data_IF_668181320407
#
_entry.id   IF_668181320407
#
_cell.length_a   1.000
_cell.length_b   1.000
_cell.length_c   1.000
_cell.angle_alpha   90.00
_cell.angle_beta   90.00
_cell.angle_gamma   90.00
#
_symmetry.space_group_name_H-M   'P 1'
#
loop_
_entity.id
_entity.type
_entity.pdbx_description
1 polymer ?
#
# COMPACT_ATOMS: atom_id res chain seq x y z
N UNK A 1 -69.69 -17.59 2.34
CA UNK A 1 -68.47 -17.42 3.05
C UNK A 1 -67.93 -19.04 2.98
N UNK A 2 -66.58 -19.02 2.52
CA UNK A 2 -65.90 -19.97 3.52
C UNK A 2 -64.46 -19.24 3.09
N UNK A 3 -63.54 -19.51 4.00
CA UNK A 3 -62.30 -18.90 4.29
C UNK A 3 -61.43 -19.95 2.86
N UNK A 4 -60.51 -19.05 2.34
CA UNK A 4 -59.09 -19.88 1.60
C UNK A 4 -58.16 -19.92 2.78
N UNK A 5 -57.38 -20.66 3.31
CA UNK A 5 -56.27 -20.60 3.93
C UNK A 5 -55.13 -20.98 2.71
N UNK A 6 -54.38 -19.89 2.40
CA UNK A 6 -53.56 -20.44 1.71
C UNK A 6 -52.03 -20.39 2.33
N UNK A 7 -51.44 -21.38 2.32
CA UNK A 7 -50.41 -22.02 2.96
C UNK A 7 -49.24 -21.23 2.24
N UNK A 8 -48.11 -20.38 2.80
CA UNK A 8 -46.99 -19.95 1.91
C UNK A 8 -45.59 -20.74 2.66
N UNK A 9 -45.53 -21.23 1.55
CA UNK A 9 -44.11 -22.06 1.59
C UNK A 9 -43.14 -21.41 1.37
N UNK A 10 -42.30 -21.11 2.22
CA UNK A 10 -41.34 -20.28 2.23
C UNK A 10 -40.15 -20.93 1.89
N UNK A 11 -39.53 -20.83 0.45
CA UNK A 11 -38.11 -21.36 -0.26
C UNK A 11 -36.88 -20.68 0.48
N UNK A 12 -36.48 -21.16 1.30
CA UNK A 12 -35.27 -20.81 2.36
C UNK A 12 -33.98 -21.26 1.69
N UNK A 13 -33.54 -20.34 0.19
CA UNK A 13 -32.26 -20.77 0.05
C UNK A 13 -30.89 -20.48 0.95
N UNK A 14 -31.21 -21.60 1.45
CA UNK A 14 -29.60 -21.15 2.46
C UNK A 14 -28.56 -21.29 1.62
N UNK A 15 -27.74 -20.16 1.13
CA UNK A 15 -26.58 -19.99 0.74
C UNK A 15 -25.51 -20.87 1.81
N UNK A 16 -25.01 -21.96 1.73
CA UNK A 16 -23.84 -22.65 1.84
C UNK A 16 -22.87 -21.87 1.62
N UNK A 17 -22.54 -21.30 3.02
CA UNK A 17 -20.88 -20.92 3.06
C UNK A 17 -20.20 -21.77 2.59
N UNK A 18 -19.60 -21.76 1.38
CA UNK A 18 -18.36 -22.60 0.40
C UNK A 18 -17.69 -21.34 0.64
N UNK A 19 -17.03 -20.61 1.65
CA UNK A 19 -15.22 -20.61 1.78
C UNK A 19 -14.49 -21.73 2.98
N UNK A 20 -14.50 -22.59 2.76
CA UNK A 20 -13.49 -23.61 3.51
C UNK A 20 -12.31 -23.17 3.15
N UNK A 21 -11.73 -23.05 3.92
CA UNK A 21 -10.21 -23.10 4.05
C UNK A 21 -9.70 -24.60 3.71
N UNK A 22 -9.05 -24.42 2.22
CA UNK A 22 -8.10 -25.23 1.64
C UNK A 22 -7.21 -26.00 2.12
N UNK A 23 -6.50 -25.60 3.80
CA UNK A 23 -5.85 -26.74 4.42
C UNK A 23 -5.82 -27.77 5.01
N UNK A 24 -7.13 -28.72 4.54
CA UNK A 24 -6.80 -29.54 5.55
C UNK A 24 -7.45 -30.89 5.17
N UNK A 25 -7.98 -31.24 3.89
CA UNK A 25 -8.31 -32.75 3.22
C UNK A 25 -7.95 -32.87 2.17
N UNK A 26 -6.93 -32.85 1.32
CA UNK A 26 -6.83 -33.37 0.31
C UNK A 26 -6.60 -35.15 0.70
N UNK A 27 -8.08 -36.02 0.43
CA UNK A 27 -7.83 -37.05 0.20
C UNK A 27 -7.82 -37.85 -0.99
N UNK A 28 -6.74 -38.92 -1.12
CA UNK A 28 -6.28 -39.17 -2.09
C UNK A 28 -7.67 -40.31 -2.82
N UNK A 29 -8.56 -40.54 -3.53
CA UNK A 29 -8.79 -41.29 -4.23
C UNK A 29 -8.39 -41.89 -5.55
N UNK A 30 -7.68 -42.49 -5.26
CA UNK A 30 -7.13 -43.53 -6.45
C UNK A 30 -7.84 -43.30 -7.91
N UNK A 31 -7.21 -42.99 -9.36
CA UNK A 31 -7.50 -43.55 -10.43
C UNK A 31 -6.37 -44.22 -10.76
N UNK A 32 -5.87 -45.55 -10.77
CA UNK A 32 -4.79 -46.29 -10.14
C UNK A 32 -3.80 -46.37 -12.17
N UNK A 33 -3.04 -45.01 -12.17
CA UNK A 33 -1.82 -45.58 -13.07
C UNK A 33 -0.95 -44.25 -13.41
N UNK A 34 -0.88 -43.34 -12.32
CA UNK A 34 0.48 -42.63 -12.07
C UNK A 34 1.00 -42.28 -10.28
N UNK A 35 1.80 -42.77 -10.75
CA UNK A 35 2.61 -42.31 -9.03
C UNK A 35 3.19 -40.96 -8.77
N UNK A 36 2.03 -39.92 -9.20
CA UNK A 36 1.76 -38.19 -9.45
C UNK A 36 1.59 -38.03 -7.47
N UNK A 37 2.85 -38.12 -6.91
CA UNK A 37 3.12 -37.82 -5.29
C UNK A 37 2.06 -36.87 -5.52
N UNK A 38 0.71 -36.41 -4.58
CA UNK A 38 0.42 -35.12 -4.71
C UNK A 38 1.34 -34.10 -3.61
N UNK A 39 2.09 -33.57 -4.44
CA UNK A 39 2.85 -32.09 -4.17
C UNK A 39 1.56 -31.23 -4.06
N UNK A 40 0.81 -31.06 -2.70
CA UNK A 40 0.55 -29.73 -2.83
C UNK A 40 1.38 -28.52 -3.49
N UNK A 41 1.09 -28.06 -4.77
CA UNK A 41 1.43 -27.19 -5.62
C UNK A 41 1.82 -25.86 -4.79
N UNK A 42 1.63 -25.81 -3.70
CA UNK A 42 1.82 -24.50 -2.55
C UNK A 42 2.73 -23.63 -3.00
N UNK A 43 3.35 -23.27 -4.64
CA UNK A 43 3.46 -22.21 -5.44
C UNK A 43 2.91 -20.49 -4.80
N UNK A 44 1.75 -20.60 -4.11
CA UNK A 44 1.41 -19.44 -3.87
C UNK A 44 1.69 -19.24 -1.71
N UNK A 45 2.17 -20.00 -1.60
CA UNK A 45 2.06 -20.37 0.18
C UNK A 45 3.43 -18.74 0.59
N UNK A 46 4.06 -18.89 -0.52
CA UNK A 46 5.31 -17.37 0.08
C UNK A 46 5.16 -15.98 -0.70
N UNK A 47 3.72 -15.87 -1.08
CA UNK A 47 3.23 -14.73 -2.37
C UNK A 47 2.52 -13.80 -1.42
N UNK A 48 2.36 -14.48 0.18
CA UNK A 48 1.34 -13.43 0.70
C UNK A 48 1.86 -12.26 1.40
N UNK A 49 3.34 -12.37 1.68
CA UNK A 49 3.40 -11.52 2.82
C UNK A 49 3.84 -9.82 2.69
N UNK A 50 4.10 -9.53 1.41
CA UNK A 50 4.15 -7.73 1.01
C UNK A 50 3.57 -7.53 -0.20
N UNK A 51 2.01 -6.63 -0.19
CA UNK A 51 1.30 -6.11 -0.93
C UNK A 51 1.76 -5.00 -1.34
N UNK A 52 3.37 -4.68 -0.81
CA UNK A 52 3.48 -3.62 -1.40
C UNK A 52 5.08 -3.78 -1.87
N UNK A 53 5.11 -5.17 -1.83
CA UNK A 53 6.57 -5.33 -2.59
C UNK A 53 7.80 -4.99 -2.20
N UNK A 54 8.25 -4.82 -0.96
CA UNK A 54 8.82 -3.45 -0.23
C UNK A 54 8.55 -2.74 0.91
N UNK A 55 9.39 -2.06 1.60
CA UNK A 55 9.48 -1.27 2.68
C UNK A 55 8.34 -0.14 2.39
N UNK A 56 7.38 0.11 3.54
CA UNK A 56 6.66 0.86 3.23
C UNK A 56 7.01 2.68 3.90
N UNK A 57 6.88 3.57 3.43
CA UNK A 57 7.55 5.18 3.58
C UNK A 57 6.28 5.89 4.06
N UNK A 58 4.92 5.56 3.53
CA UNK A 58 4.08 6.49 3.76
C UNK A 58 3.77 7.12 5.03
N UNK A 59 3.91 6.50 5.85
CA UNK A 59 3.65 7.00 7.39
C UNK A 59 4.43 8.20 7.35
N UNK A 60 5.79 7.58 7.23
CA UNK A 60 7.32 8.26 7.77
C UNK A 60 6.59 9.67 6.87
N UNK A 61 6.82 10.35 5.50
CA UNK A 61 6.20 11.26 4.62
C UNK A 61 5.19 11.77 5.24
N UNK A 62 3.82 11.44 6.20
CA UNK A 62 2.96 11.83 6.52
C UNK A 62 3.03 12.63 7.85
N UNK A 63 3.57 11.73 8.92
CA UNK A 63 4.76 12.59 9.98
C UNK A 63 5.72 13.79 9.92
N UNK A 64 5.97 13.53 8.57
CA UNK A 64 7.44 14.79 8.49
C UNK A 64 6.42 15.94 7.90
N UNK A 65 5.52 15.44 7.10
CA UNK A 65 4.83 17.10 6.82
C UNK A 65 3.60 17.31 8.24
N UNK A 66 3.80 16.60 9.03
CA UNK A 66 3.05 16.62 9.65
C UNK A 66 1.39 17.20 9.89
N UNK A 67 1.05 16.33 9.36
CA UNK A 67 -0.52 16.10 8.73
C UNK A 67 -1.04 14.65 9.40
N UNK A 68 -2.58 15.38 9.72
CA UNK A 68 -3.09 14.11 10.06
C UNK A 68 -3.45 12.99 8.95
N UNK A 69 -4.06 12.16 9.38
CA UNK A 69 -4.19 10.99 8.68
C UNK A 69 -5.70 11.74 7.48
N UNK A 70 -6.47 12.29 8.19
CA UNK A 70 -7.44 13.34 7.73
C UNK A 70 -7.51 14.29 6.81
N UNK A 71 -6.53 14.83 7.50
CA UNK A 71 -6.08 15.98 6.98
C UNK A 71 -5.24 15.32 5.12
N UNK A 72 -4.52 14.63 5.64
CA UNK A 72 -3.95 13.48 4.37
C UNK A 72 -4.77 13.14 3.41
N UNK A 73 -6.21 12.39 3.36
CA UNK A 73 -7.20 12.17 2.80
C UNK A 73 -8.12 13.34 2.35
N UNK A 74 -8.20 14.10 2.98
CA UNK A 74 -8.87 15.74 2.60
C UNK A 74 -7.97 16.44 1.84
N UNK A 75 -6.38 15.99 1.51
CA UNK A 75 -6.01 17.00 0.66
C UNK A 75 -5.69 15.99 -0.92
N UNK A 76 -5.90 14.48 -0.93
CA UNK A 76 -6.24 13.84 -1.94
C UNK A 76 -7.26 14.30 -2.83
N UNK A 77 -7.07 13.62 -4.13
CA UNK A 77 -7.24 13.99 -5.27
C UNK A 77 -7.85 12.48 -5.83
N UNK A 78 -9.08 12.30 -6.23
CA UNK A 78 -10.10 12.66 -5.44
C UNK A 78 -9.95 12.53 -4.03
N UNK A 79 -10.63 13.23 -2.71
CA UNK A 79 -10.85 13.08 -1.89
C UNK A 79 -11.23 11.62 -1.36
N UNK A 80 -10.45 11.25 -0.22
CA UNK A 80 -10.48 9.77 0.89
C UNK A 80 -10.70 10.04 2.21
N UNK A 81 -10.88 9.08 2.61
CA UNK A 81 -11.25 9.12 4.01
C UNK A 81 -10.02 8.87 4.70
N UNK A 82 -9.41 8.84 6.17
CA UNK A 82 -8.57 8.50 7.19
C UNK A 82 -8.46 7.26 7.41
N UNK A 83 -9.62 6.10 7.22
CA UNK A 83 -9.59 4.87 7.37
C UNK A 83 -8.49 3.98 6.32
N UNK A 84 -8.92 5.02 5.27
CA UNK A 84 -8.34 4.33 3.72
C UNK A 84 -6.70 4.56 3.80
N UNK A 85 -6.07 5.42 4.63
CA UNK A 85 -4.64 6.11 4.73
C UNK A 85 -4.20 5.07 5.31
N UNK A 86 -4.59 5.00 6.38
CA UNK A 86 -4.61 3.41 7.42
C UNK A 86 -4.22 2.54 7.05
N UNK A 87 -4.81 2.18 6.52
CA UNK A 87 -4.65 0.31 5.49
C UNK A 87 -3.77 0.69 4.62
N UNK A 88 -3.32 1.91 4.41
CA UNK A 88 -2.57 2.08 3.24
C UNK A 88 -1.31 2.17 4.23
N UNK A 89 -0.91 2.28 5.21
CA UNK A 89 0.00 2.69 6.20
C UNK A 89 0.63 1.87 6.71
N UNK A 90 -0.66 0.88 7.36
CA UNK A 90 0.19 -0.41 7.62
C UNK A 90 0.03 -1.23 6.51
N UNK A 91 -0.01 -1.36 5.70
CA UNK A 91 -0.02 -2.88 4.46
C UNK A 91 -1.18 -3.34 4.58
N UNK A 92 -2.12 -3.19 4.89
CA UNK A 92 -3.29 -3.63 4.75
C UNK A 92 -3.90 -3.83 3.57
N UNK A 93 -3.94 -2.60 3.02
CA UNK A 93 -3.84 -2.43 1.37
C UNK A 93 -2.68 -1.99 0.71
N UNK A 94 -2.61 -2.62 -0.29
CA UNK A 94 -1.18 -2.49 -1.08
C UNK A 94 -1.16 -0.78 -1.44
N UNK A 95 0.04 -0.17 -1.65
CA UNK A 95 0.13 1.21 -1.95
C UNK A 95 0.91 1.05 -3.71
N UNK A 96 -0.25 0.81 -4.54
CA UNK A 96 -0.20 0.86 -5.94
C UNK A 96 0.04 2.18 -6.29
N UNK A 97 0.89 1.83 -7.61
CA UNK A 97 1.25 3.15 -7.63
C UNK A 97 0.01 4.61 -8.50
N UNK A 98 -1.35 3.89 -8.34
CA UNK A 98 -2.08 4.84 -8.32
C UNK A 98 -2.67 5.50 -7.44
N UNK A 99 -2.39 4.87 -6.31
CA UNK A 99 -2.70 5.76 -4.78
C UNK A 99 -1.21 6.77 -4.85
N UNK A 100 0.18 6.40 -4.98
CA UNK A 100 1.03 6.81 -5.25
C UNK A 100 1.23 8.69 -5.64
N UNK A 101 0.22 8.21 -6.97
CA UNK A 101 0.09 9.22 -7.75
C UNK A 101 -1.00 10.23 -7.28
N UNK A 102 -1.96 9.98 -6.04
CA UNK A 102 -2.84 10.84 -5.77
C UNK A 102 -2.59 11.34 -4.52
N UNK A 103 -1.08 10.56 -3.68
CA UNK A 103 -0.85 11.35 -2.26
C UNK A 103 0.46 12.24 -2.70
N UNK A 104 1.19 11.87 -4.01
CA UNK A 104 2.36 13.01 -4.46
C UNK A 104 1.74 14.09 -4.54
N UNK A 105 0.83 14.84 -4.94
CA UNK A 105 0.55 16.25 -4.92
C UNK A 105 0.23 16.43 -3.36
N UNK A 106 -0.83 15.65 -2.56
CA UNK A 106 -0.94 15.88 -1.38
C UNK A 106 0.57 16.63 -0.31
N UNK A 107 1.49 15.30 -0.36
CA UNK A 107 2.80 15.42 -0.18
C UNK A 107 3.36 16.50 -0.08
N UNK A 108 3.35 17.31 -1.69
CA UNK A 108 4.40 18.08 -2.54
C UNK A 108 5.58 17.08 -2.67
N UNK A 109 5.46 15.65 -2.79
CA UNK A 109 6.71 14.99 -3.38
C UNK A 109 6.12 14.02 -4.32
N UNK A 110 7.22 13.16 -5.36
CA UNK A 110 7.01 12.50 -6.16
C UNK A 110 6.54 10.98 -5.85
N UNK A 111 5.65 10.22 -6.87
CA UNK A 111 5.23 9.19 -6.63
C UNK A 111 6.40 8.21 -5.95
N UNK A 112 7.76 8.59 -6.67
CA UNK A 112 8.32 7.16 -6.40
C UNK A 112 9.30 7.37 -5.27
N UNK A 113 9.20 8.89 -4.37
CA UNK A 113 9.96 9.04 -3.12
C UNK A 113 9.14 9.01 -2.32
N UNK A 114 8.02 8.27 -2.41
CA UNK A 114 6.48 8.01 -1.04
C UNK A 114 7.24 6.51 -1.21
N UNK A 115 7.70 5.69 -2.27
CA UNK A 115 8.04 4.07 -2.04
C UNK A 115 9.27 3.69 -1.59
N UNK A 116 10.28 4.62 -1.59
CA UNK A 116 11.82 3.91 -2.07
C UNK A 116 12.38 5.00 -0.61
N UNK A 117 12.34 6.26 -0.22
CA UNK A 117 12.83 6.65 0.85
C UNK A 117 11.69 7.13 2.45
N UNK A 118 12.42 6.83 3.12
CA UNK A 118 12.23 7.66 4.59
C UNK A 118 12.32 9.51 4.26
N UNK A 119 12.16 10.48 4.55
CA UNK A 119 12.46 11.44 4.38
C UNK A 119 13.17 11.86 5.61
N UNK A 120 13.40 11.03 7.27
CA UNK A 120 14.25 11.53 7.77
C UNK A 120 15.17 10.38 7.67
N UNK A 121 15.28 9.43 7.21
CA UNK A 121 17.06 9.26 6.70
C UNK A 121 17.49 10.01 5.05
N UNK A 122 18.85 10.39 5.79
CA UNK A 122 19.85 10.63 4.75
C UNK A 122 21.02 10.22 4.87
N UNK A 123 21.10 10.24 3.49
CA UNK A 123 22.43 9.27 2.78
C UNK A 123 23.80 9.63 3.31
N UNK A 124 24.39 8.38 4.37
CA UNK A 124 25.73 8.91 5.03
C UNK A 124 26.49 9.67 4.47
N UNK A 125 26.99 9.54 3.37
CA UNK A 125 27.83 9.98 2.32
C UNK A 125 27.20 11.60 2.38
N UNK A 126 25.98 11.86 2.08
CA UNK A 126 25.57 13.57 1.86
C UNK A 126 25.64 13.86 3.64
N UNK A 127 25.54 13.14 4.42
CA UNK A 127 25.60 14.04 5.63
C UNK A 127 27.20 14.27 5.87
N UNK A 128 28.18 13.10 5.74
CA UNK A 128 29.48 13.78 6.02
C UNK A 128 30.18 14.71 4.68
N UNK A 129 29.31 14.81 3.21
CA UNK A 129 30.10 15.92 2.42
C UNK A 129 29.01 17.09 3.06
N UNK A 130 27.90 17.32 3.54
CA UNK A 130 27.45 18.27 4.37
C UNK A 130 28.27 18.98 5.72
N UNK A 131 28.96 17.89 6.48
CA UNK A 131 29.74 18.15 7.63
C UNK A 131 31.02 18.83 7.53
N UNK A 132 31.64 18.57 6.34
CA UNK A 132 33.44 18.70 5.98
C UNK A 132 33.16 20.34 5.47
N UNK A 133 31.67 20.71 4.45
CA UNK A 133 31.68 22.10 4.07
C UNK A 133 31.67 23.04 5.49
N UNK A 134 32.48 24.29 5.09
CA UNK A 134 32.70 25.70 5.87
C UNK A 134 31.15 26.18 5.53
N UNK A 135 30.42 26.84 6.72
CA UNK A 135 29.42 27.62 7.13
C UNK A 135 29.71 28.84 5.75
N UNK A 136 30.93 29.46 5.17
CA UNK A 136 30.89 30.07 3.87
C UNK A 136 30.12 29.16 2.52
N UNK A 137 30.82 27.75 2.65
CA UNK A 137 30.12 26.86 1.52
C UNK A 137 28.93 26.69 1.57
N UNK A 138 28.66 26.18 2.63
CA UNK A 138 26.85 25.81 3.20
C UNK A 138 25.89 26.87 2.28
N UNK A 139 26.29 28.53 2.72
CA UNK A 139 25.13 29.18 2.15
C UNK A 139 25.50 29.45 0.61
N UNK A 140 26.77 28.98 -0.02
CA UNK A 140 26.82 28.34 -1.60
C UNK A 140 25.88 27.61 -2.18
N UNK A 141 26.12 26.17 -1.46
CA UNK A 141 25.02 25.42 -1.62
C UNK A 141 23.79 25.50 -1.97
N UNK A 142 23.27 25.87 -0.82
CA UNK A 142 21.82 26.52 -0.65
C UNK A 142 21.55 27.24 -1.52
N UNK A 143 21.93 28.63 -2.04
CA UNK A 143 21.86 28.85 -2.91
C UNK A 143 21.97 28.56 -4.27
N UNK A 144 22.31 27.69 -4.26
CA UNK A 144 23.25 27.28 -5.74
C UNK A 144 21.75 25.71 -5.58
N UNK A 145 21.12 25.37 -4.56
CA UNK A 145 19.92 24.24 -4.89
C UNK A 145 18.43 25.33 -5.14
N UNK A 146 18.95 25.91 -4.35
CA UNK A 146 17.36 27.45 -4.11
C UNK A 146 17.25 27.78 -5.96
N UNK A 147 18.24 28.56 -6.90
CA UNK A 147 18.23 28.92 -7.53
C UNK A 147 18.29 27.52 -8.87
N UNK A 148 18.45 26.62 -8.93
CA UNK A 148 18.19 25.22 -9.72
C UNK A 148 16.77 24.82 -10.02
N UNK A 149 16.17 24.70 -8.22
CA UNK A 149 15.06 24.30 -7.89
C UNK A 149 13.84 25.27 -9.00
N UNK A 150 14.42 26.71 -8.79
CA UNK A 150 13.61 27.76 -9.09
C UNK A 150 13.26 28.22 -10.65
N UNK A 151 14.77 27.61 -11.56
CA UNK A 151 14.82 27.89 -12.90
C UNK A 151 14.10 26.54 -13.86
N UNK A 152 14.02 25.13 -12.88
CA UNK A 152 13.93 24.17 -13.75
C UNK A 152 12.36 23.44 -13.60
N UNK A 153 11.59 24.46 -13.95
CA UNK A 153 10.04 24.05 -14.43
C UNK A 153 9.77 24.43 -15.74
N UNK A 154 10.32 25.36 -16.86
CA UNK A 154 10.37 25.47 -17.99
C UNK A 154 11.75 25.28 -19.29
N UNK A 155 11.77 24.33 -18.87
CA UNK A 155 12.07 23.07 -20.18
C UNK A 155 11.19 21.97 -20.94
#
# INVERSE_FOLDING_TARGET
>A
MPEASASAVGVIVSMAHYFADCKETCKPNLCSMREDMPRCILQTAKMADDKNGGPNHLRAWREFMKLTQEQLANLCEPPTTGAVISLLEEGERGLSLKWLRRLAPALKTRPGFIAEYDPKEVDTRTLEMISDLAPAQLAKVEKFVVDYIKDGTNG
#
